data_IF_947405771068
#
_entry.id   IF_947405771068
#
_cell.length_a   1.000
_cell.length_b   1.000
_cell.length_c   1.000
_cell.angle_alpha   90.00
_cell.angle_beta   90.00
_cell.angle_gamma   90.00
#
_symmetry.space_group_name_H-M   'P 1'
#
loop_
_entity.id
_entity.type
_entity.pdbx_description
1 polymer ?
#
# COMPACT_ATOMS: atom_id res chain seq x y z
N UNK A 1 13.93 -29.67 -14.72
CA UNK A 1 14.06 -30.03 -13.18
C UNK A 1 14.10 -29.07 -12.25
N UNK A 2 12.94 -29.69 -11.21
CA UNK A 2 12.19 -28.38 -10.51
C UNK A 2 13.21 -28.73 -9.15
N UNK A 3 13.78 -27.14 -8.36
CA UNK A 3 14.34 -27.48 -7.65
C UNK A 3 13.89 -28.65 -6.12
N UNK A 4 14.71 -29.18 -5.85
CA UNK A 4 14.49 -30.67 -4.81
C UNK A 4 13.92 -30.26 -3.24
N UNK A 5 12.64 -30.50 -3.01
CA UNK A 5 12.11 -30.30 -1.92
C UNK A 5 13.05 -30.86 -0.83
N UNK A 6 14.17 -30.67 -0.44
CA UNK A 6 14.65 -31.61 1.42
C UNK A 6 15.19 -30.72 1.99
N UNK A 7 15.78 -30.94 2.73
CA UNK A 7 16.50 -30.75 3.98
C UNK A 7 17.69 -29.48 3.43
N UNK A 8 18.36 -29.49 2.66
CA UNK A 8 19.45 -28.83 1.69
C UNK A 8 18.30 -27.53 1.79
N UNK A 9 17.44 -27.76 0.72
CA UNK A 9 16.71 -26.67 0.77
C UNK A 9 16.51 -25.90 1.92
N UNK A 10 15.74 -26.42 2.88
CA UNK A 10 15.03 -25.62 4.24
C UNK A 10 16.56 -24.94 4.84
N UNK A 11 17.74 -25.55 4.80
CA UNK A 11 19.21 -24.94 5.28
C UNK A 11 19.21 -23.76 4.44
N UNK A 12 19.63 -23.33 3.19
CA UNK A 12 19.54 -22.61 2.24
C UNK A 12 18.79 -21.58 2.22
N UNK A 13 17.22 -21.68 2.40
CA UNK A 13 16.47 -20.97 2.99
C UNK A 13 16.66 -19.98 4.35
N UNK A 14 17.33 -20.70 5.29
CA UNK A 14 17.54 -20.32 6.50
C UNK A 14 18.79 -19.34 6.20
N UNK A 15 19.80 -19.72 6.13
CA UNK A 15 21.17 -18.88 5.17
C UNK A 15 20.68 -18.01 4.90
N UNK A 16 20.15 -18.11 3.73
CA UNK A 16 19.88 -16.96 3.14
C UNK A 16 19.06 -15.55 4.17
N UNK A 17 18.22 -16.11 5.13
CA UNK A 17 17.54 -15.36 5.50
C UNK A 17 18.15 -14.84 6.55
N UNK A 18 19.26 -15.80 7.26
CA UNK A 18 20.11 -14.76 8.63
C UNK A 18 21.08 -14.56 7.27
N UNK A 19 21.75 -14.45 6.35
CA UNK A 19 22.17 -13.25 5.64
C UNK A 19 21.63 -12.04 5.36
N UNK A 20 20.25 -11.75 5.32
CA UNK A 20 19.64 -10.70 5.65
C UNK A 20 19.31 -9.74 6.50
N UNK A 21 19.48 -11.03 7.58
CA UNK A 21 18.90 -10.28 8.88
C UNK A 21 20.79 -9.02 9.11
N UNK A 22 21.21 -10.68 8.94
CA UNK A 22 22.93 -9.76 9.65
C UNK A 22 23.07 -9.19 8.63
N UNK A 23 23.21 -8.64 7.54
CA UNK A 23 23.61 -7.80 6.41
C UNK A 23 22.81 -6.41 7.06
N UNK A 24 21.37 -6.69 7.43
CA UNK A 24 20.92 -5.18 7.86
C UNK A 24 21.31 -4.78 9.47
N UNK A 25 21.44 -5.44 9.87
CA UNK A 25 22.03 -5.35 11.44
C UNK A 25 23.15 -4.43 11.13
N UNK A 26 24.68 -5.24 10.05
CA UNK A 26 25.99 -4.43 10.29
C UNK A 26 25.90 -3.35 9.66
N UNK A 27 24.58 -3.44 8.97
CA UNK A 27 24.62 -1.92 7.98
C UNK A 27 24.01 -0.67 8.55
N UNK A 28 23.10 -1.85 9.85
CA UNK A 28 22.45 -0.49 11.09
C UNK A 28 21.40 0.14 10.46
N UNK A 29 20.66 -0.27 9.29
CA UNK A 29 19.41 0.50 8.86
C UNK A 29 18.25 0.30 9.80
N UNK A 30 18.36 1.82 9.71
CA UNK A 30 16.80 2.07 10.66
C UNK A 30 15.81 3.15 9.97
N UNK A 31 14.65 2.60 10.33
CA UNK A 31 13.39 3.19 9.47
C UNK A 31 13.62 4.84 9.68
N UNK A 32 12.83 6.22 9.21
CA UNK A 32 12.90 7.43 8.90
C UNK A 32 13.35 8.15 10.18
N UNK A 33 12.34 7.41 11.32
CA UNK A 33 12.49 7.64 12.85
C UNK A 33 12.65 7.30 14.09
N UNK A 34 13.97 6.37 13.24
CA UNK A 34 14.85 5.98 14.70
C UNK A 34 14.65 4.68 14.85
N UNK A 35 13.04 4.38 14.89
CA UNK A 35 12.25 3.61 16.02
C UNK A 35 12.27 2.12 16.05
N UNK A 36 12.66 1.87 14.73
CA UNK A 36 13.05 0.42 14.18
C UNK A 36 13.90 -0.22 13.68
N UNK A 37 14.58 -1.75 13.91
CA UNK A 37 15.05 -1.92 13.84
C UNK A 37 15.16 -2.95 12.02
N UNK A 38 15.61 -2.58 10.80
CA UNK A 38 14.81 -3.50 9.82
C UNK A 38 15.53 -4.74 9.99
N UNK A 39 16.50 -5.64 10.88
CA UNK A 39 16.77 -6.27 10.58
C UNK A 39 16.03 -7.34 11.16
N UNK A 40 14.70 -7.16 12.25
CA UNK A 40 13.93 -7.37 13.23
C UNK A 40 12.54 -8.12 12.14
N UNK A 41 12.22 -6.66 11.30
CA UNK A 41 11.48 -6.28 10.56
C UNK A 41 11.51 -7.70 9.52
N UNK A 42 12.81 -7.84 8.83
CA UNK A 42 13.25 -8.93 8.25
C UNK A 42 12.80 -10.09 8.54
N UNK A 43 13.59 -10.98 9.51
CA UNK A 43 13.25 -12.29 10.39
C UNK A 43 11.97 -12.20 10.87
N UNK A 44 11.42 -10.98 11.22
CA UNK A 44 9.73 -11.45 11.38
C UNK A 44 8.92 -11.47 10.47
N UNK A 45 9.47 -11.20 8.79
CA UNK A 45 8.46 -11.45 8.13
C UNK A 45 8.88 -12.56 6.96
N UNK A 46 10.20 -13.34 7.32
CA UNK A 46 10.41 -13.88 7.01
C UNK A 46 9.70 -15.83 7.53
N UNK A 47 10.17 -15.48 8.47
CA UNK A 47 9.28 -16.64 9.64
C UNK A 47 7.93 -16.50 9.17
N UNK A 48 7.21 -15.16 9.21
CA UNK A 48 5.62 -15.47 9.07
C UNK A 48 5.85 -15.66 7.51
N UNK A 49 6.18 -15.72 6.79
CA UNK A 49 5.99 -15.57 5.26
C UNK A 49 6.09 -17.63 5.06
N UNK A 50 7.23 -18.00 5.51
CA UNK A 50 7.39 -19.79 5.95
C UNK A 50 6.16 -20.09 6.64
N UNK A 51 5.69 -19.50 7.65
CA UNK A 51 4.19 -20.21 8.00
C UNK A 51 3.25 -20.15 7.75
N UNK A 52 2.85 -18.44 7.01
CA UNK A 52 1.63 -18.68 6.14
C UNK A 52 1.66 -18.82 4.67
N UNK A 53 2.60 -19.33 3.92
CA UNK A 53 2.77 -20.14 2.95
C UNK A 53 2.94 -21.78 3.06
N UNK A 54 3.58 -22.38 4.44
CA UNK A 54 3.13 -23.12 4.89
C UNK A 54 1.31 -23.87 5.10
N UNK A 55 0.82 -23.11 5.58
CA UNK A 55 -0.34 -22.95 6.00
C UNK A 55 -1.36 -23.19 4.84
N UNK A 56 -1.12 -21.99 3.51
CA UNK A 56 -1.58 -21.64 2.59
C UNK A 56 -1.65 -23.05 1.32
N UNK A 57 -0.40 -23.41 1.46
CA UNK A 57 -0.07 -24.74 0.84
C UNK A 57 -0.61 -25.93 1.25
N UNK A 58 -1.61 -25.97 2.51
CA UNK A 58 -2.10 -27.05 3.09
C UNK A 58 -3.37 -26.72 2.36
N UNK A 59 -3.94 -25.58 2.42
CA UNK A 59 -5.29 -24.84 2.61
C UNK A 59 -5.82 -25.20 0.56
N UNK A 60 -5.35 -24.84 0.27
CA UNK A 60 -5.32 -24.42 -1.04
C UNK A 60 -6.36 -25.72 -1.78
N UNK A 61 -5.47 -27.22 -1.66
CA UNK A 61 -5.85 -28.30 -2.23
C UNK A 61 -8.01 -28.22 -1.91
N UNK A 62 -8.09 -27.83 -0.81
CA UNK A 62 -9.49 -27.50 0.01
C UNK A 62 -10.23 -26.68 -1.10
N UNK A 63 -9.71 -25.25 -0.88
CA UNK A 63 -10.58 -24.03 -1.50
C UNK A 63 -10.50 -23.86 -2.68
N UNK A 64 -9.98 -24.43 -3.62
CA UNK A 64 -10.12 -24.72 -5.07
C UNK A 64 -11.06 -25.46 -5.48
N UNK A 65 -11.89 -26.51 -5.10
CA UNK A 65 -12.53 -27.01 -5.05
C UNK A 65 -14.24 -27.13 -4.97
N UNK A 66 -14.44 -25.75 -4.25
CA UNK A 66 -15.65 -25.26 -3.62
C UNK A 66 -15.73 -24.08 -4.21
N UNK A 67 -16.77 -23.63 -4.38
CA UNK A 67 -16.51 -21.63 -5.53
C UNK A 67 -17.18 -20.83 -4.24
N UNK A 68 -17.67 -20.97 -3.02
CA UNK A 68 -18.07 -20.61 -1.84
C UNK A 68 -16.73 -20.73 -0.99
N UNK A 69 -15.83 -21.57 -1.09
CA UNK A 69 -14.23 -21.47 -0.23
C UNK A 69 -13.51 -21.01 -1.38
N UNK A 70 -13.43 -20.54 -2.53
CA UNK A 70 -12.75 -19.79 -3.18
C UNK A 70 -13.22 -18.34 -3.19
N UNK A 71 -14.41 -17.62 -3.14
CA UNK A 71 -14.74 -16.42 -2.82
C UNK A 71 -14.51 -15.67 -1.54
N UNK A 72 -15.01 -16.93 -0.31
CA UNK A 72 -14.71 -16.59 1.21
C UNK A 72 -12.52 -16.12 1.09
N UNK A 73 -11.81 -16.92 0.85
CA UNK A 73 -10.65 -16.87 0.19
C UNK A 73 -10.59 -15.44 -0.74
N UNK A 74 -10.91 -15.63 -1.68
CA UNK A 74 -10.65 -14.05 -2.03
C UNK A 74 -11.21 -12.64 -1.10
N UNK A 75 -12.28 -12.69 -0.34
CA UNK A 75 -12.41 -11.66 0.77
C UNK A 75 -11.43 -11.88 1.85
N UNK A 76 -11.00 -12.89 2.01
CA UNK A 76 -9.67 -12.92 3.42
C UNK A 76 -8.83 -12.18 2.63
N UNK A 77 -8.06 -12.45 1.42
CA UNK A 77 -6.95 -11.71 0.50
C UNK A 77 -7.51 -10.61 0.51
N UNK A 78 -8.25 -9.93 0.18
CA UNK A 78 -8.94 -8.32 0.40
C UNK A 78 -8.87 -7.53 1.85
N UNK A 79 -9.49 -8.48 2.80
CA UNK A 79 -9.50 -8.02 3.97
C UNK A 79 -8.03 -7.47 4.49
N UNK A 80 -7.41 -8.83 4.52
CA UNK A 80 -5.75 -8.59 4.93
C UNK A 80 -4.82 -7.38 3.75
N UNK A 81 -4.90 -7.49 2.48
CA UNK A 81 -4.48 -6.59 2.04
C UNK A 81 -4.92 -5.21 2.26
N UNK A 82 -6.45 -4.89 2.61
CA UNK A 82 -6.58 -3.43 2.99
C UNK A 82 -5.89 -3.36 3.91
N UNK A 83 -6.51 -4.50 4.99
CA UNK A 83 -5.70 -3.84 6.42
C UNK A 83 -4.51 -3.87 6.18
N UNK A 84 -3.26 -4.37 5.70
CA UNK A 84 -2.13 -4.14 5.64
C UNK A 84 -1.68 -2.53 4.67
N UNK A 85 -2.50 -2.22 3.76
CA UNK A 85 -1.92 -1.04 2.94
C UNK A 85 -2.43 -0.04 4.00
N UNK A 86 -3.85 -0.03 4.47
CA UNK A 86 -4.33 1.19 5.65
C UNK A 86 -3.72 1.41 6.54
N UNK A 87 -2.65 0.21 7.20
CA UNK A 87 -1.74 0.20 8.42
C UNK A 87 -0.41 0.99 8.09
N UNK A 88 -0.18 0.13 7.07
CA UNK A 88 1.08 0.96 6.23
C UNK A 88 1.16 2.09 5.82
N UNK A 89 -0.13 2.92 5.65
CA UNK A 89 -0.36 4.68 5.39
C UNK A 89 -0.41 5.06 6.72
N UNK A 90 -1.35 4.26 8.06
CA UNK A 90 -1.48 5.15 8.99
C UNK A 90 -2.03 4.58 10.08
N UNK A 91 -1.84 5.44 11.20
CA UNK A 91 -2.32 4.38 12.60
C UNK A 91 -3.85 4.19 12.62
N UNK A 92 -4.40 5.37 12.29
CA UNK A 92 -5.78 5.66 12.73
C UNK A 92 -6.90 4.67 12.38
N UNK A 93 -8.24 4.81 12.69
CA UNK A 93 -9.09 4.48 12.19
C UNK A 93 -9.03 4.43 10.71
N UNK A 94 -9.01 5.91 10.06
CA UNK A 94 -8.99 5.62 8.54
C UNK A 94 -8.04 4.94 7.44
N UNK A 95 -7.33 3.97 7.98
CA UNK A 95 -6.93 2.79 7.71
C UNK A 95 -8.05 2.00 6.34
N UNK A 96 -9.52 1.66 6.87
CA UNK A 96 -10.55 1.11 6.53
C UNK A 96 -10.49 1.97 5.17
N UNK A 97 -10.33 3.09 4.70
CA UNK A 97 -10.40 3.53 3.21
C UNK A 97 -9.41 3.13 2.18
N UNK A 98 -8.25 2.29 2.73
CA UNK A 98 -7.66 2.23 2.03
C UNK A 98 -9.00 0.71 1.06
N UNK A 99 -9.78 -0.01 1.57
CA UNK A 99 -10.69 -0.80 0.99
C UNK A 99 -10.89 -0.16 -0.23
N UNK A 100 -11.32 0.85 -0.37
CA UNK A 100 -11.82 2.10 -1.75
C UNK A 100 -10.81 1.65 -2.73
N UNK A 101 -9.86 2.04 -2.79
CA UNK A 101 -8.29 2.15 -3.91
C UNK A 101 -8.48 0.83 -4.58
N UNK A 102 -8.44 -0.33 -3.68
CA UNK A 102 -8.19 -1.75 -3.64
C UNK A 102 -9.25 -1.88 -4.49
N UNK A 103 -10.58 -1.93 -3.94
CA UNK A 103 -11.83 -2.60 -4.83
C UNK A 103 -11.49 -1.70 -5.91
N UNK A 104 -11.88 -0.36 -5.63
CA UNK A 104 -12.01 0.32 -7.49
C UNK A 104 -11.43 -0.08 -8.34
N UNK A 105 -9.68 -0.53 -8.06
CA UNK A 105 -8.79 -1.08 -9.14
C UNK A 105 -9.19 -2.76 -9.69
N UNK A 106 -9.58 -2.97 -7.92
CA UNK A 106 -9.74 -5.20 -8.74
C UNK A 106 -11.13 -5.35 -9.00
N UNK A 107 -12.15 -4.98 -8.59
CA UNK A 107 -13.71 -4.95 -8.99
C UNK A 107 -13.75 -5.19 -10.13
N UNK A 108 -13.74 -4.02 -10.81
CA UNK A 108 -14.09 -3.72 -12.68
C UNK A 108 -13.36 -4.58 -13.15
N UNK A 109 -12.06 -4.78 -12.97
CA UNK A 109 -11.09 -6.00 -13.65
C UNK A 109 -11.49 -7.44 -13.96
N UNK A 110 -11.59 -7.35 -12.65
CA UNK A 110 -12.18 -9.10 -12.24
C UNK A 110 -13.73 -9.66 -12.96
N UNK A 111 -14.58 -8.19 -12.64
CA UNK A 111 -16.11 -8.10 -13.24
C UNK A 111 -16.07 -8.76 -14.67
N UNK A 112 -15.12 -7.77 -15.82
CA UNK A 112 -14.88 -8.09 -16.84
C UNK A 112 -14.40 -9.40 -16.81
N UNK A 113 -13.68 -9.75 -16.44
CA UNK A 113 -12.51 -11.32 -16.74
C UNK A 113 -13.54 -12.30 -16.79
N UNK A 114 -14.62 -12.17 -15.57
CA UNK A 114 -15.52 -13.51 -15.26
C UNK A 114 -16.68 -13.16 -16.16
N UNK A 115 -17.09 -12.02 -16.57
CA UNK A 115 -18.08 -11.74 -17.52
C UNK A 115 -18.02 -11.90 -18.75
N UNK A 116 -16.85 -11.63 -19.18
CA UNK A 116 -16.39 -11.99 -20.49
C UNK A 116 -15.87 -14.02 -20.98
N UNK A 117 -16.00 -14.05 -19.60
CA UNK A 117 -15.44 -15.97 -19.77
C UNK A 117 -13.90 -15.83 -19.77
N UNK A 118 -13.46 -15.14 -19.76
CA UNK A 118 -12.00 -15.10 -19.96
C UNK A 118 -11.15 -15.47 -18.81
N UNK A 119 -11.22 -15.40 -17.51
CA UNK A 119 -11.07 -16.24 -16.15
C UNK A 119 -12.71 -17.34 -15.87
N UNK A 120 -12.92 -18.04 -16.23
CA UNK A 120 -13.80 -19.10 -15.48
C UNK A 120 -13.94 -18.86 -14.05
N UNK A 121 -14.82 -19.58 -13.63
CA UNK A 121 -15.54 -19.54 -11.94
C UNK A 121 -14.85 -20.42 -11.26
N UNK A 122 -13.99 -20.54 -11.53
CA UNK A 122 -13.67 -22.02 -10.96
C UNK A 122 -11.94 -21.53 -9.85
N UNK A 123 -11.65 -21.85 -8.72
CA UNK A 123 -10.64 -21.48 -7.83
C UNK A 123 -9.20 -21.15 -8.22
N UNK A 124 -8.92 -22.36 -9.14
CA UNK A 124 -7.82 -22.87 -9.59
C UNK A 124 -7.00 -21.48 -10.36
N UNK A 125 -8.23 -20.86 -11.09
CA UNK A 125 -8.04 -19.69 -12.02
C UNK A 125 -8.44 -18.47 -11.45
N UNK A 126 -9.44 -18.36 -10.70
CA UNK A 126 -9.93 -17.26 -10.18
C UNK A 126 -9.17 -16.70 -8.87
N UNK A 127 -8.87 -17.16 -8.12
CA UNK A 127 -7.38 -16.77 -6.79
C UNK A 127 -6.12 -16.41 -7.29
N UNK A 128 -5.35 -16.72 -8.05
CA UNK A 128 -4.25 -16.96 -8.45
C UNK A 128 -4.16 -15.22 -9.49
N UNK A 129 -5.68 -15.22 -10.48
CA UNK A 129 -5.57 -14.12 -10.76
C UNK A 129 -5.93 -12.76 -10.37
N UNK A 130 -6.82 -12.87 -9.28
CA UNK A 130 -7.32 -11.57 -8.04
C UNK A 130 -6.61 -11.88 -7.01
N UNK A 131 -5.38 -12.27 -6.69
CA UNK A 131 -4.35 -12.55 -6.16
C UNK A 131 -3.32 -11.51 -6.38
N UNK A 132 -2.81 -11.83 -7.97
CA UNK A 132 -1.91 -10.79 -8.89
C UNK A 132 -2.80 -9.36 -8.74
N UNK A 133 -4.15 -9.21 -8.80
CA UNK A 133 -4.52 -8.03 -9.20
C UNK A 133 -4.59 -6.89 -7.26
N UNK A 134 -4.84 -7.90 -6.70
CA UNK A 134 -5.06 -7.19 -5.13
C UNK A 134 -3.73 -6.79 -4.56
N UNK A 135 -2.46 -7.85 -4.90
CA UNK A 135 -1.43 -7.77 -4.20
C UNK A 135 -0.60 -6.31 -5.06
N UNK A 136 -0.92 -6.26 -6.84
CA UNK A 136 -0.68 -4.82 -7.38
C UNK A 136 -1.49 -3.79 -6.74
N UNK A 137 -2.61 -3.79 -6.44
CA UNK A 137 -3.76 -2.91 -5.64
C UNK A 137 -3.06 -1.96 -4.85
N UNK A 138 -2.62 -3.23 -3.50
CA UNK A 138 -1.85 -3.02 -2.68
C UNK A 138 -0.84 -2.32 -2.39
N UNK A 139 0.18 -2.60 -3.50
CA UNK A 139 1.64 -1.98 -3.72
C UNK A 139 1.29 -0.59 -4.17
N UNK A 140 0.44 -0.51 -5.09
CA UNK A 140 0.43 0.77 -5.58
C UNK A 140 -0.38 2.04 -4.88
N UNK A 141 -1.60 1.39 -3.61
CA UNK A 141 -2.37 2.11 -2.61
C UNK A 141 -1.64 2.25 -1.90
N UNK A 142 -0.20 1.49 -1.36
CA UNK A 142 0.59 1.62 0.00
C UNK A 142 1.40 3.39 -0.87
N UNK A 143 2.00 2.73 -1.28
CA UNK A 143 2.94 3.79 -1.98
C UNK A 143 2.81 5.01 -2.20
N UNK A 144 1.46 5.07 -3.34
CA UNK A 144 0.89 6.73 -3.54
C UNK A 144 0.45 6.94 -2.12
N UNK A 145 -0.12 6.72 -1.07
CA UNK A 145 -0.37 7.08 0.07
C UNK A 145 0.47 7.44 0.87
N UNK A 146 1.74 7.03 1.02
CA UNK A 146 2.93 7.25 2.22
C UNK A 146 3.57 8.58 0.91
N UNK A 147 3.14 8.32 -0.31
CA UNK A 147 4.14 9.80 -1.41
C UNK A 147 3.52 11.10 -0.87
N UNK A 148 2.07 10.45 -1.24
CA UNK A 148 1.22 11.48 -1.31
C UNK A 148 1.06 12.73 0.09
N UNK A 149 1.18 11.32 1.44
CA UNK A 149 0.81 12.17 2.51
C UNK A 149 2.32 13.10 3.11
N UNK A 150 3.53 12.44 2.60
CA UNK A 150 4.91 12.93 3.19
C UNK A 150 5.20 13.95 2.52
N UNK A 151 4.78 14.00 1.36
CA UNK A 151 4.64 15.44 0.19
C UNK A 151 3.61 16.70 0.73
N UNK A 152 2.36 16.27 1.03
CA UNK A 152 2.04 17.62 1.92
C UNK A 152 2.36 17.59 2.95
N UNK A 153 3.08 17.11 3.62
CA UNK A 153 3.69 17.21 4.83
C UNK A 153 4.78 18.38 4.77
N UNK A 154 5.64 17.65 3.82
CA UNK A 154 7.03 18.45 3.90
C UNK A 154 6.83 19.74 3.02
N UNK A 155 5.75 19.85 2.22
CA UNK A 155 4.92 21.20 1.15
C UNK A 155 4.15 21.59 1.78
N UNK A 156 4.11 21.77 2.77
CA UNK A 156 2.94 22.34 3.54
C UNK A 156 2.57 24.10 3.05
N UNK A 157 3.54 24.66 3.68
CA UNK A 157 3.63 26.07 2.83
C UNK A 157 3.29 26.54 1.20
N UNK A 158 3.69 25.27 0.47
CA UNK A 158 3.01 25.30 -0.91
C UNK A 158 1.74 25.33 -0.98
N UNK A 159 0.33 24.68 -0.30
CA UNK A 159 -0.59 24.30 0.11
C UNK A 159 -1.24 25.44 0.66
N UNK A 160 -0.62 26.17 1.35
CA UNK A 160 -1.10 27.18 2.05
C UNK A 160 -1.31 28.54 1.06
N UNK A 161 -0.35 28.03 0.61
CA UNK A 161 0.03 29.29 -0.77
C UNK A 161 -1.40 29.22 -1.56
N UNK A 162 -1.62 28.06 -2.39
CA UNK A 162 -2.61 27.79 -2.91
C UNK A 162 -3.91 27.94 -2.12
N UNK A 163 -4.37 28.00 -1.07
CA UNK A 163 -5.37 28.03 -0.40
C UNK A 163 -5.62 29.86 -0.42
N UNK A 164 -4.74 30.15 -0.17
CA UNK A 164 -4.59 31.65 -0.25
C UNK A 164 -4.59 32.49 -1.43
N UNK A 165 -4.64 31.77 -2.59
CA UNK A 165 -4.91 31.94 -3.99
C UNK A 165 -6.47 31.68 -4.67
N UNK A 166 -6.80 31.61 -3.70
CA UNK A 166 -8.56 30.89 -3.68
C UNK A 166 -8.68 29.42 -4.01
N UNK A 167 -7.93 28.61 -4.23
CA UNK A 167 -8.10 27.29 -4.48
C UNK A 167 -8.83 26.79 -3.50
N UNK A 168 -9.54 25.61 -4.12
CA UNK A 168 -10.16 24.56 -2.72
C UNK A 168 -9.13 23.93 -2.55
N UNK A 169 -9.44 23.55 -0.94
CA UNK A 169 -8.28 22.24 -0.24
C UNK A 169 -8.34 20.98 -1.07
N UNK A 170 -9.29 20.60 -1.78
CA UNK A 170 -8.88 19.25 -1.97
C UNK A 170 -7.61 19.55 -3.63
N UNK A 171 -8.12 21.05 -4.36
CA UNK A 171 -7.82 21.54 -5.49
C UNK A 171 -6.20 21.73 -5.03
N UNK A 172 -5.88 22.45 -4.21
CA UNK A 172 -4.30 22.75 -3.55
C UNK A 172 -3.97 21.81 -2.87
N UNK A 173 -4.17 20.93 -2.62
CA UNK A 173 -3.79 19.07 -2.00
C UNK A 173 -2.98 18.60 -2.86
N UNK A 174 -4.34 18.48 -4.32
CA UNK A 174 -4.16 17.89 -5.36
C UNK A 174 -2.59 18.11 -5.98
N UNK A 175 -3.01 19.81 -6.38
CA UNK A 175 -1.63 20.03 -7.37
C UNK A 175 -0.15 19.33 -6.58
N UNK A 176 -0.34 19.74 -5.11
CA UNK A 176 1.09 19.59 -4.45
C UNK A 176 1.22 17.88 -4.28
N UNK A 177 0.55 17.02 -4.43
CA UNK A 177 0.48 15.52 -3.98
C UNK A 177 0.44 14.71 -5.16
N UNK A 178 -0.47 15.46 -6.62
CA UNK A 178 -0.33 14.83 -7.58
C UNK A 178 1.41 14.06 -7.92
N UNK A 179 2.00 14.70 -8.28
CA UNK A 179 3.07 14.13 -9.25
C UNK A 179 3.99 13.22 -8.15
N UNK A 180 4.27 13.34 -6.56
CA UNK A 180 4.68 12.26 -5.62
C UNK A 180 3.37 10.66 -5.72
N UNK A 181 2.53 10.99 -5.57
CA UNK A 181 1.40 9.95 -5.77
C UNK A 181 1.26 9.18 -7.02
N UNK A 182 2.14 9.57 -8.20
CA UNK A 182 2.23 9.28 -9.65
C UNK A 182 3.51 8.57 -9.48
N UNK A 183 4.15 8.58 -9.52
CA UNK A 183 5.55 7.91 -9.17
C UNK A 183 5.29 6.10 -8.53
N UNK A 184 4.19 5.99 -7.92
CA UNK A 184 3.75 4.92 -7.29
C UNK A 184 3.28 3.76 -8.63
N UNK A 185 3.28 4.74 -9.84
CA UNK A 185 3.44 3.86 -10.96
C UNK A 185 4.51 3.19 -11.79
N UNK A 186 5.23 3.69 -11.27
CA UNK A 186 6.49 3.56 -11.95
C UNK A 186 7.44 1.40 -11.53
N UNK A 187 6.93 1.25 -10.45
CA UNK A 187 7.76 -0.23 -10.43
C UNK A 187 6.74 -0.89 -11.44
N UNK A 188 5.11 -1.20 -11.75
CA UNK A 188 4.67 -1.57 -12.36
C UNK A 188 5.00 -0.89 -14.12
N UNK A 189 5.32 -0.06 -14.35
CA UNK A 189 5.87 0.47 -15.40
C UNK A 189 7.48 -0.51 -16.40
N UNK A 190 8.03 -0.39 -14.96
CA UNK A 190 9.38 -0.95 -15.47
C UNK A 190 9.38 -2.58 -15.13
N UNK A 191 8.29 -3.15 -14.01
CA UNK A 191 8.35 -4.40 -14.21
C UNK A 191 7.66 -4.92 -16.08
N UNK A 192 6.99 -4.26 -16.44
CA UNK A 192 5.90 -4.81 -17.45
C UNK A 192 7.48 -4.21 -18.96
N UNK A 193 7.71 -2.92 -18.74
CA UNK A 193 9.00 -3.11 -19.62
C UNK A 193 10.18 -3.90 -20.30
N UNK A 194 9.99 -4.32 -18.81
CA UNK A 194 11.78 -5.33 -18.85
C UNK A 194 11.10 -7.08 -18.42
N UNK A 195 9.88 -7.25 -18.38
CA UNK A 195 9.23 -8.67 -18.99
C UNK A 195 9.55 -9.33 -20.14
N UNK A 196 10.27 -10.85 -19.86
CA UNK A 196 11.07 -11.42 -20.75
C UNK A 196 12.35 -11.12 -21.10
N UNK A 197 12.92 -9.84 -20.74
CA UNK A 197 13.90 -9.43 -21.27
C UNK A 197 15.17 -9.57 -19.86
N UNK A 198 14.70 -9.50 -18.72
CA UNK A 198 15.24 -9.03 -17.28
C UNK A 198 14.66 -10.20 -16.78
N UNK A 199 13.26 -9.51 -16.81
CA UNK A 199 12.86 -10.68 -15.50
C UNK A 199 11.45 -12.07 -16.16
N UNK A 200 11.30 -12.85 -15.28
CA UNK A 200 10.39 -13.92 -15.97
C UNK A 200 9.76 -14.34 -15.34
N UNK A 201 8.16 -13.70 -15.53
CA UNK A 201 7.08 -13.68 -14.16
C UNK A 201 7.11 -15.20 -13.90
N UNK A 202 6.79 -15.67 -12.31
CA UNK A 202 6.69 -16.52 -11.94
C UNK A 202 5.20 -17.40 -12.40
N UNK A 203 4.16 -16.36 -12.87
CA UNK A 203 3.13 -17.28 -13.63
C UNK A 203 3.28 -17.81 -14.83
N UNK A 204 3.77 -16.52 -16.02
CA UNK A 204 4.75 -17.17 -17.01
C UNK A 204 5.82 -18.52 -17.02
N UNK A 205 6.31 -19.00 -15.82
CA UNK A 205 7.31 -20.10 -16.19
C UNK A 205 6.29 -21.13 -15.10
N UNK A 206 5.35 -20.35 -14.52
CA UNK A 206 4.50 -21.94 -13.92
C UNK A 206 3.44 -22.28 -15.03
N UNK A 207 2.81 -21.90 -15.95
CA UNK A 207 1.91 -22.04 -16.79
C UNK A 207 3.48 -23.14 -18.03
N UNK A 208 4.41 -22.84 -18.06
CA UNK A 208 5.56 -23.94 -19.00
C UNK A 208 5.25 -24.61 -18.31
N UNK A 209 6.03 -24.55 -17.01
CA UNK A 209 6.28 -26.02 -16.02
C UNK A 209 5.15 -26.77 -16.28
N UNK A 210 3.79 -26.51 -16.14
CA UNK A 210 2.66 -27.17 -16.25
C UNK A 210 2.11 -27.17 -17.72
N UNK A 211 2.82 -27.24 -18.27
CA UNK A 211 2.92 -27.85 -19.75
C UNK A 211 2.39 -26.97 -21.02
N UNK A 212 1.51 -25.59 -20.67
CA UNK A 212 1.29 -24.99 -21.55
C UNK A 212 2.41 -24.25 -22.67
N UNK A 213 1.78 -23.78 -23.44
CA UNK A 213 2.95 -23.52 -24.75
C UNK A 213 3.04 -22.24 -24.38
N UNK A 214 4.77 -21.95 -24.84
CA UNK A 214 5.40 -20.25 -24.47
C UNK A 214 4.27 -19.07 -25.12
N UNK A 215 3.46 -19.74 -26.46
CA UNK A 215 3.15 -18.64 -26.90
C UNK A 215 1.55 -18.30 -25.80
N UNK A 216 1.64 -19.35 -25.47
CA UNK A 216 -0.08 -19.20 -24.45
C UNK A 216 0.67 -18.54 -23.57
N UNK A 217 0.94 -19.10 -22.70
CA UNK A 217 1.88 -19.02 -21.68
C UNK A 217 2.22 -16.61 -21.51
N UNK A 218 2.87 -16.60 -22.46
CA UNK A 218 2.93 -15.20 -23.16
C UNK A 218 1.93 -14.18 -23.04
N UNK A 219 0.80 -14.98 -23.93
CA UNK A 219 -0.25 -13.82 -23.98
C UNK A 219 -1.10 -13.90 -22.41
N UNK A 220 -1.49 -14.74 -21.74
CA UNK A 220 -1.71 -14.73 -20.44
C UNK A 220 -1.27 -14.06 -19.81
N UNK A 221 0.30 -13.96 -19.89
CA UNK A 221 1.24 -13.08 -18.92
C UNK A 221 0.80 -11.47 -19.19
N UNK A 222 0.98 -11.48 -20.81
CA UNK A 222 0.84 -10.01 -21.05
C UNK A 222 -0.33 -9.79 -21.03
N UNK A 223 -1.25 -9.69 -20.57
CA UNK A 223 -2.78 -9.82 -20.54
C UNK A 223 -2.66 -9.45 -18.96
N UNK A 224 -2.36 -10.38 -18.25
CA UNK A 224 -2.29 -9.83 -16.59
C UNK A 224 -1.08 -8.60 -16.14
N UNK A 225 -0.05 -8.19 -16.74
CA UNK A 225 0.51 -6.82 -16.98
C UNK A 225 -0.32 -6.06 -16.88
N UNK A 226 -0.76 -5.98 -18.22
CA UNK A 226 -1.63 -4.91 -18.65
C UNK A 226 -3.20 -4.44 -17.68
N UNK A 227 -3.68 -5.83 -17.22
CA UNK A 227 -4.73 -6.03 -16.25
C UNK A 227 -4.30 -4.99 -14.89
N UNK A 228 -3.00 -5.53 -14.67
CA UNK A 228 -1.95 -4.67 -13.33
C UNK A 228 -2.06 -3.41 -13.71
N UNK A 229 -1.64 -2.82 -14.46
CA UNK A 229 -1.23 -1.30 -14.97
C UNK A 229 -2.83 -0.64 -15.13
N UNK A 230 -3.36 -1.53 -15.31
CA UNK A 230 -5.12 -0.93 -15.27
C UNK A 230 -5.49 -0.42 -13.42
N UNK A 231 -5.57 -1.54 -12.77
CA UNK A 231 -5.89 -1.67 -11.09
C UNK A 231 -4.71 -0.67 -10.60
N UNK A 232 -3.87 -0.73 -10.81
CA UNK A 232 -2.68 -0.21 -10.41
C UNK A 232 -2.97 1.93 -10.26
N UNK A 233 -3.33 2.20 -12.08
CA UNK A 233 -3.54 3.49 -11.96
C UNK A 233 -5.14 3.83 -11.34
N UNK A 234 -5.68 3.36 -11.33
CA UNK A 234 -7.25 3.13 -10.50
C UNK A 234 -7.01 3.37 -9.14
N UNK A 235 -6.26 2.57 -8.48
CA UNK A 235 -5.78 2.56 -7.21
C UNK A 235 -4.76 3.84 -6.46
N UNK A 236 -3.95 3.93 -7.52
CA UNK A 236 -3.47 5.39 -7.42
C UNK A 236 -3.90 6.72 -7.29
N UNK A 237 -5.28 6.72 -8.31
CA UNK A 237 -5.90 7.71 -8.36
C UNK A 237 -6.88 7.83 -7.47
N UNK A 238 -7.71 7.10 -6.52
CA UNK A 238 -8.55 6.94 -5.85
C UNK A 238 -7.47 6.80 -4.60
N UNK A 239 -6.30 6.43 -4.13
CA UNK A 239 -5.52 6.87 -3.21
C UNK A 239 -5.30 8.28 -3.17
N UNK A 240 -4.68 8.98 -4.05
CA UNK A 240 -4.84 10.18 -4.06
C UNK A 240 -5.97 11.25 -3.94
N UNK A 241 -7.27 10.65 -4.31
CA UNK A 241 -8.50 11.44 -3.90
C UNK A 241 -9.03 11.31 -2.48
N UNK A 242 -8.11 10.57 -1.86
CA UNK A 242 -8.82 9.90 -0.49
C UNK A 242 -8.08 10.73 0.21
N UNK A 243 -6.53 11.01 0.27
CA UNK A 243 -5.48 11.87 0.65
C UNK A 243 -5.86 13.48 0.43
N UNK A 244 -5.91 13.53 -0.63
CA UNK A 244 -6.46 15.48 -1.15
C UNK A 244 -8.13 15.45 -0.18
N UNK A 245 -8.87 14.70 0.17
CA UNK A 245 -9.78 15.22 0.78
C UNK A 245 -10.04 14.54 2.05
N UNK A 246 -8.64 13.96 2.27
CA UNK A 246 -8.53 14.54 3.92
C UNK A 246 -9.12 12.91 4.89
N UNK A 247 -9.45 12.19 3.84
CA UNK A 247 -10.28 10.72 4.73
C UNK A 247 -9.52 9.56 5.08
N UNK A 248 -7.85 9.78 4.29
CA UNK A 248 -6.88 8.97 4.34
C UNK A 248 -5.78 10.18 5.16
N UNK A 249 -5.68 9.78 6.07
CA UNK A 249 -4.82 10.49 6.97
C UNK A 249 -3.45 10.23 7.46
N UNK A 250 -2.34 10.83 7.48
CA UNK A 250 -0.78 10.28 8.27
C UNK A 250 -1.26 10.31 9.33
N UNK A 251 -0.39 9.86 9.95
CA UNK A 251 0.19 9.42 11.34
C UNK A 251 0.02 10.01 12.34
N UNK A 252 0.19 11.35 12.51
CA UNK A 252 0.15 12.75 12.88
C UNK A 252 -0.61 13.59 13.28
N UNK A 253 -1.80 13.30 11.92
CA UNK A 253 -2.76 14.51 11.70
C UNK A 253 -4.39 13.74 12.68
N UNK A 254 -4.53 12.21 13.23
CA UNK A 254 -5.42 12.27 14.34
C UNK A 254 -4.80 11.87 15.49
N UNK A 255 -3.42 12.35 15.98
CA UNK A 255 -3.08 12.76 17.18
C UNK A 255 -3.69 14.31 17.29
N UNK A 256 -3.60 14.96 16.53
CA UNK A 256 -4.51 16.41 16.30
C UNK A 256 -5.51 16.51 16.99
N UNK A 257 -6.43 15.72 16.03
CA UNK A 257 -7.84 15.72 15.87
C UNK A 257 -8.10 15.23 17.21
N UNK A 258 -7.69 13.94 17.98
CA UNK A 258 -8.14 13.19 19.56
C UNK A 258 -7.85 14.43 20.00
N UNK A 259 -6.98 15.36 19.65
CA UNK A 259 -6.15 16.55 20.89
C UNK A 259 -7.10 17.19 20.77
N UNK A 260 -7.68 18.05 19.49
CA UNK A 260 -9.04 19.19 19.67
C UNK A 260 -10.38 18.83 20.00
N UNK A 261 -10.58 17.10 19.98
CA UNK A 261 -11.83 16.62 20.65
C UNK A 261 -11.61 16.51 22.08
N UNK A 262 -10.60 16.91 22.57
CA UNK A 262 -10.35 16.75 24.07
C UNK A 262 -9.99 18.13 25.14
N UNK A 263 -10.45 19.03 24.24
CA UNK A 263 -10.07 20.36 24.82
C UNK A 263 -11.93 20.55 25.46
N UNK A 264 -11.75 20.52 26.88
CA UNK A 264 -12.67 21.26 27.46
C UNK A 264 -13.31 22.75 27.05
N UNK A 265 -14.43 23.11 26.92
CA UNK A 265 -14.68 24.71 26.65
C UNK A 265 -13.82 25.17 27.74
N UNK A 266 -13.59 26.34 27.72
CA UNK A 266 -12.26 27.31 29.02
C UNK A 266 -11.18 27.27 28.87
N UNK A 267 -10.60 27.90 28.23
CA UNK A 267 -9.36 28.79 28.13
C UNK A 267 -8.82 29.35 27.31
N UNK A 268 -9.77 30.48 27.10
CA UNK A 268 -9.21 32.07 27.30
C UNK A 268 -8.66 32.47 28.66
N UNK A 269 -7.67 32.02 29.03
CA UNK A 269 -7.19 32.32 29.79
C UNK A 269 -6.20 33.45 29.83
N UNK A 270 -5.63 34.41 30.99
CA UNK A 270 -5.02 35.41 30.38
C UNK A 270 -3.53 34.98 29.90
N UNK A 271 -3.54 35.70 28.77
CA UNK A 271 -1.99 35.41 28.18
C UNK A 271 -0.88 35.79 29.54
N UNK A 272 0.07 35.37 30.01
CA UNK A 272 1.15 36.05 31.21
C UNK A 272 2.04 36.61 30.10
N UNK A 273 2.37 37.97 30.27
CA UNK A 273 3.14 38.62 30.20
C UNK A 273 2.86 39.61 29.03
N UNK A 274 1.20 39.56 28.68
CA UNK A 274 1.08 41.44 27.76
C UNK A 274 1.29 42.28 28.30
N UNK A 275 1.11 42.19 29.67
CA UNK A 275 0.94 43.55 30.64
C UNK A 275 2.76 44.47 30.23
N UNK A 276 3.52 43.80 30.02
CA UNK A 276 5.13 44.57 29.95
C UNK A 276 5.00 45.50 28.72
N UNK A 277 4.04 45.22 27.82
CA UNK A 277 4.50 45.69 26.19
C UNK A 277 3.46 47.28 25.86
N UNK A 278 2.61 47.38 27.35
CA UNK A 278 1.79 47.96 27.15
C UNK A 278 2.36 49.66 27.41
N UNK A 279 2.46 50.52 26.81
CA UNK A 279 3.23 51.70 26.90
C UNK A 279 2.31 52.94 28.32
N UNK A 280 3.01 53.24 29.66
CA UNK A 280 1.95 54.02 30.72
C UNK A 280 1.85 54.73 30.20
N UNK A 281 0.48 54.87 29.89
CA UNK A 281 -0.44 56.86 29.17
C UNK A 281 0.33 57.77 30.39
N UNK A 282 1.17 58.68 30.32
CA UNK A 282 1.10 59.49 31.03
C UNK A 282 -0.67 60.32 30.96
N UNK A 283 -0.87 60.54 32.88
CA UNK A 283 -2.00 61.39 32.81
C UNK A 283 -1.33 62.41 34.51
N UNK A 284 -0.92 63.69 33.48
CA UNK A 284 -0.96 64.75 34.71
C UNK A 284 -1.01 65.88 34.24
N UNK A 285 -2.28 66.25 33.73
CA UNK A 285 -2.07 67.90 33.93
C UNK A 285 -3.60 68.12 34.09
N UNK A 286 -4.19 69.09 34.75
CA UNK A 286 -3.52 70.27 35.01
C UNK A 286 -2.91 71.16 36.64
#
# INVERSE_FOLDING_TARGET
MLLPVNAALAVVMAVLLAAAVAGAAWARFKDARGRRRYWKDIGAAGLRATLQLGAVSLLIGSVIRVLPLSLAFMMLMFAVATRTAGRRITADATWKWAAAPIAAGVIPVLAMLTLTGLVPLEGLALIPVAGILIGGALTATVLAGRRALDELRDRRGEVEAALALGFPDRDARTEIARPAASEALIPGLDQTRTVGLVTLPGAFVGMLLGGSSPVQAGAVQLFVLIALMAVQTVAVAVTLELVTRGLLRGTEAGSRAAGAKRLPGGLLGPVPGLGRYLPKARSSAP
#
